data_IF_349909254956
#
_entry.id   IF_349909254956
#
_cell.length_a   1.000
_cell.length_b   1.000
_cell.length_c   1.000
_cell.angle_alpha   90.00
_cell.angle_beta   90.00
_cell.angle_gamma   90.00
#
_symmetry.space_group_name_H-M   'P 1'
#
loop_
_entity.id
_entity.type
_entity.pdbx_description
1 polymer ?
#
# COMPACT_ATOMS: atom_id res chain seq x y z
N UNK A 1 -8.09 -11.14 -28.78
CA UNK A 1 -8.98 -12.15 -28.51
C UNK A 1 -9.10 -11.38 -27.43
N UNK A 2 -9.88 -10.72 -26.38
CA UNK A 2 -10.39 -10.43 -25.40
C UNK A 2 -10.30 -11.95 -24.08
N UNK A 3 -9.61 -11.90 -23.29
CA UNK A 3 -10.02 -13.11 -22.43
C UNK A 3 -11.58 -13.07 -21.76
N UNK A 4 -11.99 -14.55 -22.11
CA UNK A 4 -13.58 -14.59 -21.62
C UNK A 4 -13.53 -14.73 -20.18
N UNK A 5 -12.78 -14.74 -19.07
CA UNK A 5 -13.02 -14.10 -17.98
C UNK A 5 -11.96 -13.04 -17.37
N UNK A 6 -12.49 -12.00 -16.33
CA UNK A 6 -11.76 -11.55 -15.62
C UNK A 6 -11.05 -11.69 -14.71
N UNK A 7 -11.11 -13.14 -14.34
CA UNK A 7 -10.75 -13.61 -13.32
C UNK A 7 -9.18 -14.77 -13.94
N UNK A 8 -8.43 -14.85 -13.05
CA UNK A 8 -7.47 -15.24 -13.86
C UNK A 8 -7.21 -16.64 -13.61
N UNK A 9 -6.69 -17.81 -14.46
CA UNK A 9 -6.60 -18.90 -14.41
C UNK A 9 -6.20 -19.48 -13.62
N UNK A 10 -6.77 -20.24 -12.56
CA UNK A 10 -6.34 -20.62 -11.08
C UNK A 10 -5.25 -21.43 -11.70
N UNK A 11 -4.89 -22.34 -12.46
CA UNK A 11 -3.99 -23.21 -13.20
C UNK A 11 -2.60 -22.44 -13.79
N UNK A 12 -2.61 -21.90 -13.74
CA UNK A 12 -1.65 -20.98 -14.38
C UNK A 12 0.05 -21.01 -13.99
N UNK A 13 0.90 -21.11 -15.51
CA UNK A 13 1.86 -21.29 -14.63
C UNK A 13 2.74 -21.10 -13.53
N UNK A 14 3.57 -21.77 -12.68
CA UNK A 14 4.72 -21.29 -11.95
C UNK A 14 5.45 -20.94 -12.13
N UNK A 15 5.62 -19.01 -12.36
CA UNK A 15 7.02 -18.60 -12.77
C UNK A 15 6.97 -17.12 -11.72
N UNK A 16 7.66 -16.95 -10.90
CA UNK A 16 7.69 -16.07 -9.20
C UNK A 16 8.37 -14.80 -9.84
N UNK A 17 8.86 -14.41 -11.03
CA UNK A 17 8.92 -12.89 -12.27
C UNK A 17 9.29 -11.88 -10.92
N UNK A 18 10.45 -12.06 -9.84
CA UNK A 18 10.48 -11.24 -8.91
C UNK A 18 10.59 -9.51 -9.03
N UNK A 19 11.33 -9.53 -10.46
CA UNK A 19 11.73 -8.15 -11.10
C UNK A 19 10.31 -7.48 -11.57
N UNK A 20 9.24 -8.13 -11.51
CA UNK A 20 7.75 -7.42 -12.00
C UNK A 20 7.33 -5.76 -11.33
N UNK A 21 7.22 -6.55 -9.95
CA UNK A 21 6.86 -5.02 -9.07
C UNK A 21 7.98 -3.85 -8.95
N UNK A 22 9.27 -4.63 -8.97
CA UNK A 22 10.13 -3.55 -8.79
C UNK A 22 10.34 -2.59 -10.50
N UNK A 23 9.69 -3.10 -11.40
CA UNK A 23 10.28 -2.67 -12.66
C UNK A 23 8.86 -1.51 -12.58
N UNK A 24 7.53 -1.99 -12.25
CA UNK A 24 6.51 -0.96 -12.06
C UNK A 24 7.00 0.11 -11.65
N UNK A 25 7.41 0.10 -10.02
CA UNK A 25 7.50 1.23 -9.21
C UNK A 25 8.95 2.12 -10.31
N UNK A 26 10.17 1.23 -10.53
CA UNK A 26 10.96 1.86 -11.63
C UNK A 26 10.61 2.36 -12.75
N UNK A 27 9.50 2.18 -13.37
CA UNK A 27 8.63 3.09 -14.58
C UNK A 27 8.29 4.15 -14.22
N UNK A 28 7.64 4.59 -12.82
CA UNK A 28 6.78 4.98 -12.64
C UNK A 28 7.99 6.13 -11.82
N UNK A 29 9.18 6.40 -11.51
CA UNK A 29 10.54 7.08 -11.41
C UNK A 29 10.99 7.17 -12.63
N UNK A 30 11.26 6.55 -13.26
CA UNK A 30 12.31 7.13 -14.71
C UNK A 30 11.23 7.42 -15.60
N UNK A 31 9.34 6.91 -15.69
CA UNK A 31 8.92 7.82 -16.21
C UNK A 31 8.51 9.81 -16.19
N UNK A 32 8.67 9.77 -14.27
CA UNK A 32 8.62 10.97 -13.84
C UNK A 32 9.94 11.72 -14.14
N UNK A 33 10.57 11.74 -14.83
CA UNK A 33 11.72 12.57 -15.25
C UNK A 33 11.47 13.10 -16.44
N UNK A 34 10.46 12.21 -17.19
CA UNK A 34 10.29 12.83 -18.54
C UNK A 34 9.56 14.32 -18.76
N UNK A 35 9.46 15.04 -19.28
CA UNK A 35 8.95 16.08 -19.75
C UNK A 35 7.73 15.75 -19.70
N UNK A 36 6.77 16.75 -18.70
CA UNK A 36 5.50 16.74 -18.71
C UNK A 36 4.44 16.69 -19.81
N UNK A 37 3.80 15.92 -20.16
CA UNK A 37 3.00 16.20 -21.32
C UNK A 37 2.01 15.31 -21.64
N UNK A 38 1.32 15.15 -22.94
CA UNK A 38 0.51 13.69 -23.19
C UNK A 38 0.90 12.48 -23.68
N UNK A 39 1.88 12.92 -23.86
CA UNK A 39 3.31 11.65 -24.87
C UNK A 39 3.30 10.91 -23.49
N UNK A 40 4.25 11.54 -22.54
CA UNK A 40 5.00 10.97 -21.37
C UNK A 40 3.30 10.49 -20.69
N UNK A 41 2.41 10.40 -20.37
CA UNK A 41 1.46 10.24 -19.87
C UNK A 41 0.87 8.64 -20.42
N UNK A 42 0.53 8.74 -21.81
CA UNK A 42 0.28 7.92 -22.13
C UNK A 42 1.58 6.67 -22.44
N UNK A 43 2.94 6.96 -23.15
CA UNK A 43 3.77 5.87 -22.97
C UNK A 43 3.80 5.27 -21.76
N UNK A 44 4.08 5.79 -20.67
CA UNK A 44 4.76 5.01 -19.17
C UNK A 44 3.30 4.96 -18.95
N UNK A 45 1.93 5.14 -18.86
CA UNK A 45 0.62 4.52 -18.42
C UNK A 45 0.52 3.20 -19.09
N UNK A 46 1.41 3.38 -20.35
CA UNK A 46 0.88 1.99 -21.27
C UNK A 46 1.63 0.69 -21.04
N UNK A 47 3.18 1.45 -20.75
CA UNK A 47 4.13 0.19 -20.24
C UNK A 47 4.17 0.28 -18.88
N UNK A 48 3.20 0.65 -17.99
CA UNK A 48 2.86 0.09 -16.24
C UNK A 48 1.57 -0.78 -16.71
N UNK A 49 0.54 -0.07 -18.07
CA UNK A 49 -1.00 -1.43 -18.20
C UNK A 49 -0.24 -2.81 -18.32
N UNK A 50 0.94 -2.70 -19.50
CA UNK A 50 1.60 -3.87 -20.11
C UNK A 50 2.42 -4.97 -18.66
N UNK A 51 3.22 -3.95 -17.95
CA UNK A 51 3.50 -4.76 -16.99
C UNK A 51 2.87 -5.78 -16.34
N UNK A 52 1.41 -4.82 -15.81
CA UNK A 52 0.67 -5.08 -14.71
C UNK A 52 -0.15 -6.24 -15.30
N UNK A 53 -0.35 -6.40 -16.36
CA UNK A 53 -1.09 -7.31 -17.08
C UNK A 53 -0.28 -8.66 -17.72
N UNK A 54 0.88 -8.87 -16.88
CA UNK A 54 1.41 -10.05 -16.41
C UNK A 54 1.29 -10.75 -15.43
N UNK A 55 1.22 -9.84 -14.46
CA UNK A 55 0.56 -10.34 -13.01
C UNK A 55 -0.15 -11.63 -13.32
N UNK A 56 -1.38 -11.87 -13.75
CA UNK A 56 -2.24 -12.67 -13.55
C UNK A 56 -2.01 -14.05 -14.49
N UNK A 57 -0.82 -14.02 -15.45
CA UNK A 57 -0.46 -14.98 -16.38
C UNK A 57 0.45 -16.11 -15.40
N UNK A 58 0.93 -16.26 -14.47
CA UNK A 58 1.56 -16.80 -13.80
C UNK A 58 1.54 -16.69 -12.34
N UNK A 59 1.67 -17.27 -11.75
CA UNK A 59 1.71 -17.42 -9.68
C UNK A 59 3.39 -17.60 -9.46
N UNK A 60 3.63 -17.23 -8.40
CA UNK A 60 5.10 -17.06 -7.82
C UNK A 60 5.28 -18.02 -6.66
N UNK A 61 3.95 -18.96 -6.57
CA UNK A 61 3.68 -20.28 -5.84
C UNK A 61 3.84 -19.90 -4.38
N UNK A 62 3.71 -18.44 -3.88
CA UNK A 62 3.33 -18.01 -2.40
C UNK A 62 2.43 -17.06 -2.38
N UNK A 63 1.38 -17.75 -1.74
CA UNK A 63 -0.04 -16.91 -1.70
C UNK A 63 -0.18 -15.75 -1.29
N UNK A 64 0.96 -15.21 -0.28
CA UNK A 64 0.95 -14.07 0.04
C UNK A 64 1.57 -13.08 -0.93
N UNK A 65 2.50 -13.27 -1.79
CA UNK A 65 2.86 -12.63 -3.11
C UNK A 65 1.92 -12.72 -4.49
N UNK A 66 0.97 -13.35 -4.81
CA UNK A 66 0.32 -13.54 -5.47
C UNK A 66 -1.08 -12.86 -5.25
N UNK A 67 -1.35 -12.62 -4.01
CA UNK A 67 -2.32 -11.62 -3.17
C UNK A 67 -2.01 -10.65 -3.22
N UNK A 68 -0.73 -10.19 -2.64
CA UNK A 68 -0.48 -8.90 -2.68
C UNK A 68 0.09 -7.84 -4.15
N UNK A 69 0.90 -8.61 -4.95
CA UNK A 69 1.33 -8.49 -6.55
C UNK A 69 0.24 -7.19 -6.96
N UNK A 70 -1.18 -7.53 -7.50
CA UNK A 70 -2.08 -7.55 -8.06
C UNK A 70 -2.11 -5.74 -7.06
N UNK A 71 -2.41 -5.87 -5.76
CA UNK A 71 -2.50 -4.48 -4.98
C UNK A 71 -1.54 -3.53 -5.09
N UNK A 72 -0.25 -4.22 -5.20
CA UNK A 72 0.50 -3.34 -4.96
C UNK A 72 1.02 -2.49 -7.27
N UNK A 73 0.88 -3.10 -7.75
CA UNK A 73 0.96 -2.87 -9.01
C UNK A 73 -0.16 -1.80 -9.44
N UNK A 74 -1.65 -2.27 -8.61
CA UNK A 74 -2.70 -1.31 -8.89
C UNK A 74 -2.33 0.31 -7.76
N UNK A 75 -2.18 -0.24 -6.65
CA UNK A 75 -2.00 1.40 -6.19
C UNK A 75 -0.87 2.09 -6.80
N UNK A 76 0.32 1.21 -7.51
CA UNK A 76 1.54 2.14 -8.20
C UNK A 76 1.09 3.07 -9.14
N UNK A 77 -0.17 2.30 -9.82
CA UNK A 77 -0.70 3.02 -10.79
C UNK A 77 -1.39 3.77 -11.13
N UNK A 78 -2.26 4.13 -9.57
CA UNK A 78 -3.44 4.76 -8.85
C UNK A 78 -2.68 6.37 -8.77
N UNK A 79 -1.04 5.69 -8.30
CA UNK A 79 -0.39 7.18 -7.61
C UNK A 79 0.39 7.61 -8.75
N UNK A 80 0.32 6.75 -9.59
CA UNK A 80 1.22 7.79 -11.14
C UNK A 80 0.20 8.31 -11.38
N UNK A 81 -1.18 7.71 -11.82
CA UNK A 81 -2.37 8.67 -12.70
C UNK A 81 -2.81 10.35 -12.04
N UNK A 82 -3.03 9.77 -10.34
CA UNK A 82 -3.07 11.10 -9.66
C UNK A 82 -2.04 12.13 -9.36
N UNK A 83 -0.48 11.76 -9.44
CA UNK A 83 1.02 12.57 -9.07
C UNK A 83 1.00 13.36 -10.66
N UNK A 84 1.08 12.43 -11.94
CA UNK A 84 1.69 12.79 -13.19
C UNK A 84 0.87 13.07 -14.09
N UNK A 85 -0.26 12.09 -13.85
CA UNK A 85 -1.78 12.44 -15.12
C UNK A 85 -2.59 13.48 -14.91
N UNK A 86 -2.78 13.14 -13.68
CA UNK A 86 -4.00 14.13 -13.58
C UNK A 86 -3.34 15.35 -12.86
N UNK A 87 -2.51 15.43 -12.20
CA UNK A 87 -1.73 16.82 -11.78
C UNK A 87 -0.66 17.29 -12.21
N UNK A 88 -0.21 18.89 -11.75
CA UNK A 88 1.36 18.93 -12.54
C UNK A 88 2.28 18.73 -11.49
N UNK A 89 3.80 18.62 -12.03
CA UNK A 89 4.69 18.57 -11.01
C UNK A 89 4.82 19.97 -9.86
N UNK A 90 4.49 20.75 -10.88
CA UNK A 90 4.46 22.41 -9.98
C UNK A 90 3.35 21.95 -8.70
N UNK A 91 2.39 21.51 -8.74
CA UNK A 91 1.21 21.33 -7.57
C UNK A 91 2.29 20.66 -6.54
N UNK A 92 3.33 20.20 -6.48
CA UNK A 92 3.66 19.20 -5.40
C UNK A 92 4.80 20.08 -4.86
N UNK A 93 4.71 20.64 -3.42
CA UNK A 93 5.70 21.46 -3.11
C UNK A 93 6.58 20.32 -2.00
N UNK A 94 7.80 20.88 -1.74
CA UNK A 94 8.58 20.09 -0.61
C UNK A 94 8.49 21.50 0.85
N UNK A 95 7.95 21.36 1.62
CA UNK A 95 8.03 22.04 2.73
C UNK A 95 9.18 22.87 3.24
N UNK A 96 9.82 21.88 3.40
CA UNK A 96 11.21 22.48 3.19
C UNK A 96 12.14 23.01 2.26
N UNK A 97 11.38 22.99 0.93
CA UNK A 97 12.67 23.38 -0.06
C UNK A 97 11.09 24.50 -1.14
N UNK A 98 10.41 24.86 -0.09
CA UNK A 98 9.23 25.81 -1.00
C UNK A 98 9.56 26.90 -1.96
N UNK A 99 11.01 27.31 -2.00
CA UNK A 99 11.50 28.50 -3.10
C UNK A 99 12.84 27.74 -3.63
N UNK A 100 12.99 27.02 -3.33
CA UNK A 100 14.69 26.53 -4.22
C UNK A 100 14.27 25.89 -5.68
N UNK A 101 14.90 26.07 -6.56
CA UNK A 101 14.47 25.76 -8.20
C UNK A 101 15.19 24.49 -8.31
N UNK A 102 14.76 23.33 -8.58
CA UNK A 102 15.54 22.40 -8.87
C UNK A 102 16.49 22.58 -9.79
N UNK A 103 17.96 22.37 -9.70
CA UNK A 103 18.66 22.32 -10.47
C UNK A 103 19.68 21.04 -10.94
N UNK A 104 19.58 20.35 -11.97
CA UNK A 104 20.67 18.97 -12.38
C UNK A 104 19.67 17.88 -12.21
N UNK A 105 20.00 17.09 -12.77
CA UNK A 105 19.45 15.55 -13.06
C UNK A 105 19.05 14.72 -11.37
N UNK A 106 20.60 15.10 -10.90
CA UNK A 106 20.71 14.36 -9.66
C UNK A 106 19.44 14.97 -8.47
N UNK A 107 19.20 16.17 -8.35
CA UNK A 107 18.30 16.89 -7.94
C UNK A 107 16.66 16.33 -8.29
N UNK A 108 16.40 16.25 -9.51
CA UNK A 108 15.10 16.05 -10.55
C UNK A 108 15.25 14.42 -9.50
N UNK A 109 16.29 13.76 -10.02
CA UNK A 109 16.05 12.01 -9.38
C UNK A 109 15.48 12.20 -8.08
N UNK A 110 16.25 12.76 -7.22
CA UNK A 110 16.05 12.79 -5.62
C UNK A 110 14.49 13.20 -5.31
N UNK A 111 14.45 14.26 -5.94
CA UNK A 111 12.76 14.73 -5.72
C UNK A 111 11.67 14.11 -6.16
N UNK A 112 11.84 13.27 -7.47
CA UNK A 112 10.99 12.61 -8.29
C UNK A 112 11.17 11.42 -7.12
N UNK A 113 11.90 10.63 -6.33
CA UNK A 113 11.97 9.42 -5.84
C UNK A 113 11.43 9.70 -4.73
N UNK A 114 11.66 10.77 -3.76
CA UNK A 114 10.92 11.40 -2.97
C UNK A 114 9.59 11.36 -2.87
N UNK A 115 8.82 11.64 -3.69
CA UNK A 115 7.63 11.84 -4.25
C UNK A 115 6.80 10.70 -4.33
N UNK A 116 7.58 10.04 -5.48
CA UNK A 116 7.17 8.43 -5.90
C UNK A 116 7.14 7.33 -4.04
N UNK A 117 7.85 8.02 -3.47
CA UNK A 117 8.14 6.55 -1.87
C UNK A 117 7.11 7.58 -1.04
N UNK A 118 6.99 8.64 -1.39
CA UNK A 118 5.83 9.95 -0.49
C UNK A 118 4.54 9.13 -0.55
N UNK A 119 4.57 8.17 0.71
CA UNK A 119 2.69 7.94 0.78
C UNK A 119 2.02 8.49 1.16
N UNK A 120 1.93 9.58 2.35
CA UNK A 120 1.32 10.20 3.47
C UNK A 120 1.50 11.79 3.28
N UNK A 121 2.73 12.25 2.38
CA UNK A 121 3.01 13.14 2.23
C UNK A 121 3.78 14.28 3.56
N UNK A 122 4.12 13.27 4.23
CA UNK A 122 5.24 13.89 4.95
C UNK A 122 6.42 14.70 4.14
N UNK A 123 6.64 16.38 4.74
CA UNK A 123 7.40 17.15 4.28
C UNK A 123 7.01 17.62 2.53
N UNK A 124 5.60 16.81 2.65
CA UNK A 124 5.14 17.41 1.63
C UNK A 124 3.55 18.67 1.89
N UNK A 125 3.38 19.97 0.91
CA UNK A 125 1.82 20.12 0.82
C UNK A 125 1.01 19.58 1.03
N UNK A 126 1.15 18.15 0.67
CA UNK A 126 -0.42 17.35 0.36
C UNK A 126 -0.39 16.10 1.72
N UNK A 127 0.45 16.51 2.86
CA UNK A 127 -0.06 15.63 4.17
C UNK A 127 -1.81 14.98 4.55
N UNK A 128 -1.81 13.99 4.37
CA UNK A 128 -3.18 13.53 4.29
C UNK A 128 -3.25 13.69 5.99
N UNK A 129 -4.67 13.63 6.35
CA UNK A 129 -5.40 14.10 7.74
C UNK A 129 -5.13 12.91 8.98
N UNK A 130 -5.12 12.98 10.10
CA UNK A 130 -4.92 12.49 10.91
C UNK A 130 -3.53 11.34 10.86
N UNK A 131 -2.34 11.76 10.24
CA UNK A 131 -1.10 10.77 10.27
C UNK A 131 -0.77 11.14 11.73
N UNK A 132 0.02 10.25 12.67
CA UNK A 132 0.43 10.44 13.82
C UNK A 132 1.54 11.36 13.91
N UNK A 133 1.93 11.47 14.76
CA UNK A 133 3.27 13.03 15.05
C UNK A 133 4.53 11.68 14.84
N UNK A 134 5.62 12.34 14.69
CA UNK A 134 6.56 11.90 14.19
C UNK A 134 7.12 12.09 15.51
N UNK A 135 8.97 11.67 15.21
CA UNK A 135 9.79 11.10 16.06
C UNK A 135 10.31 12.56 16.62
N UNK A 136 10.66 12.89 17.78
CA UNK A 136 11.09 14.66 17.98
C UNK A 136 12.55 14.42 17.07
N UNK A 137 12.55 15.68 16.81
CA UNK A 137 13.51 16.60 16.21
C UNK A 137 14.98 16.09 16.31
N UNK A 138 14.83 16.27 17.42
CA UNK A 138 16.24 15.99 18.26
C UNK A 138 16.45 14.64 18.73
N UNK A 139 15.94 13.70 18.09
CA UNK A 139 16.45 12.27 18.18
C UNK A 139 16.73 11.55 17.52
N UNK A 140 17.67 10.81 18.46
CA UNK A 140 19.49 10.78 17.61
C UNK A 140 19.03 9.44 16.64
N UNK A 141 19.81 9.22 16.08
CA UNK A 141 19.45 8.49 14.83
C UNK A 141 19.78 6.83 14.66
N UNK A 142 20.54 6.69 15.80
CA UNK A 142 21.25 5.03 16.27
C UNK A 142 19.74 4.51 17.74
N UNK A 143 19.63 5.71 18.42
CA UNK A 143 18.69 5.55 19.08
C UNK A 143 17.00 4.94 18.15
N UNK A 144 16.83 5.80 17.69
CA UNK A 144 15.78 5.53 16.26
C UNK A 144 15.40 4.44 15.72
N UNK A 145 16.91 4.00 15.12
CA UNK A 145 17.35 2.45 14.27
C UNK A 145 17.11 1.43 15.03
N UNK A 146 17.48 1.71 16.63
CA UNK A 146 17.60 0.19 17.65
C UNK A 146 15.75 0.01 18.21
N UNK A 147 15.02 1.25 18.00
CA UNK A 147 13.78 1.18 18.50
C UNK A 147 13.24 0.51 17.48
N UNK A 148 13.88 1.20 16.18
CA UNK A 148 12.75 0.44 14.92
C UNK A 148 13.08 -1.33 14.43
N UNK A 149 14.27 -1.63 14.77
CA UNK A 149 14.78 -3.10 15.33
C UNK A 149 14.10 -3.53 16.19
N UNK A 150 13.83 -2.90 17.27
CA UNK A 150 13.08 -4.08 18.30
C UNK A 150 11.39 -3.99 18.60
N UNK A 151 11.41 -3.11 17.90
CA UNK A 151 9.61 -2.98 16.81
C UNK A 151 9.93 -3.91 15.99
N UNK A 152 10.89 -4.26 14.73
CA UNK A 152 10.42 -4.84 13.45
C UNK A 152 10.54 -6.72 14.67
N UNK A 153 11.37 -7.07 15.40
CA UNK A 153 11.45 -7.85 15.95
C UNK A 153 10.19 -8.91 16.70
N UNK A 154 9.80 -7.71 17.63
CA UNK A 154 8.31 -7.58 18.32
C UNK A 154 7.53 -7.99 17.22
N UNK A 155 7.21 -7.28 16.53
CA UNK A 155 6.25 -7.58 15.09
C UNK A 155 5.98 -9.00 14.25
N UNK A 156 7.73 -9.61 14.39
CA UNK A 156 7.61 -10.23 14.23
C UNK A 156 7.61 -11.64 14.73
N UNK A 157 7.82 -11.93 16.05
CA UNK A 157 7.65 -12.92 17.28
C UNK A 157 5.62 -12.99 17.18
N UNK A 158 5.09 -11.65 17.26
CA UNK A 158 3.86 -11.58 17.41
C UNK A 158 3.05 -11.89 16.02
N UNK A 159 3.35 -11.65 14.97
CA UNK A 159 3.23 -12.38 13.77
C UNK A 159 3.12 -13.68 13.71
N UNK A 160 3.96 -14.14 14.13
CA UNK A 160 4.39 -15.66 14.20
C UNK A 160 3.53 -16.29 15.45
N UNK A 161 3.45 -15.99 16.19
CA UNK A 161 2.17 -16.28 17.37
C UNK A 161 1.03 -15.97 16.63
N UNK A 162 0.19 -15.38 16.01
CA UNK A 162 -1.01 -15.02 15.27
C UNK A 162 -1.14 -15.75 14.48
N UNK A 163 -0.26 -16.33 13.46
CA UNK A 163 -0.38 -17.26 12.51
C UNK A 163 -0.26 -18.45 12.85
N UNK A 164 0.48 -19.23 13.90
CA UNK A 164 1.18 -20.50 14.71
C UNK A 164 -0.28 -21.40 14.38
N UNK A 165 -1.50 -20.74 15.28
CA UNK A 165 -2.77 -21.64 15.47
C UNK A 165 -3.33 -21.78 13.99
N UNK A 166 -3.46 -20.90 13.19
CA UNK A 166 -4.32 -21.26 11.99
C UNK A 166 -2.84 -22.41 10.94
N UNK A 167 -2.10 -22.04 10.80
CA UNK A 167 -1.05 -22.57 10.45
C UNK A 167 -1.12 -24.30 10.49
N UNK A 168 -1.06 -24.92 11.50
CA UNK A 168 -0.84 -25.96 12.59
C UNK A 168 -3.08 -26.53 11.97
N UNK A 169 -3.94 -25.68 12.15
CA UNK A 169 -5.29 -26.36 12.06
C UNK A 169 -5.49 -26.83 10.71
N UNK A 170 -6.89 -27.60 10.35
CA UNK A 170 -7.16 -28.19 9.65
C UNK A 170 -7.68 -26.99 8.61
N UNK A 171 -7.87 -25.96 9.10
CA UNK A 171 -8.38 -24.54 8.22
C UNK A 171 -7.50 -24.24 6.74
N UNK A 172 -6.06 -24.84 6.92
CA UNK A 172 -5.26 -24.68 6.16
C UNK A 172 -5.05 -25.89 5.31
N UNK A 173 -6.00 -26.79 5.48
CA UNK A 173 -6.27 -28.20 4.58
C UNK A 173 -6.85 -28.19 3.52
N UNK A 174 -6.83 -28.42 2.28
CA UNK A 174 -7.46 -28.95 1.14
C UNK A 174 -8.93 -28.78 1.11
N UNK A 175 -9.67 -29.05 2.24
CA UNK A 175 -11.03 -29.06 2.21
C UNK A 175 -10.89 -28.54 3.90
N UNK A 176 -10.84 -27.21 4.14
CA UNK A 176 -10.87 -26.56 5.42
C UNK A 176 -12.53 -26.70 5.46
N UNK A 177 -12.80 -26.93 6.97
CA UNK A 177 -13.84 -27.14 7.88
C UNK A 177 -14.53 -25.71 7.67
N UNK A 178 -15.90 -26.11 7.85
CA UNK A 178 -16.74 -24.79 7.71
C UNK A 178 -16.88 -23.91 9.43
N UNK A 179 -15.94 -22.68 9.13
CA UNK A 179 -15.49 -21.98 10.60
C UNK A 179 -17.17 -22.17 11.35
N UNK A 180 -18.22 -21.79 10.60
CA UNK A 180 -19.58 -21.50 11.38
C UNK A 180 -19.61 -22.73 12.51
N UNK A 181 -19.38 -23.96 11.89
CA UNK A 181 -20.17 -25.28 12.50
C UNK A 181 -18.87 -25.10 14.05
N UNK A 182 -17.91 -23.98 14.15
CA UNK A 182 -17.15 -23.90 15.37
C UNK A 182 -17.89 -23.23 16.46
N UNK A 183 -17.45 -23.49 17.97
CA UNK A 183 -17.76 -22.49 19.04
C UNK A 183 -17.46 -21.40 19.22
N UNK A 184 -18.28 -20.52 19.06
CA UNK A 184 -18.02 -18.82 18.88
C UNK A 184 -16.53 -18.47 19.72
N UNK A 185 -16.45 -19.06 20.95
CA UNK A 185 -14.41 -18.53 20.96
C UNK A 185 -13.76 -18.92 19.81
N UNK A 186 -13.85 -20.03 19.24
CA UNK A 186 -13.01 -20.68 18.37
C UNK A 186 -13.13 -19.57 16.85
N UNK A 187 -14.44 -19.04 16.46
CA UNK A 187 -14.38 -18.38 15.56
C UNK A 187 -13.93 -16.83 15.51
N UNK A 188 -13.86 -16.33 17.01
CA UNK A 188 -13.36 -15.24 17.18
C UNK A 188 -12.11 -15.07 17.08
N UNK A 189 -11.36 -16.02 17.66
CA UNK A 189 -9.78 -16.75 17.92
C UNK A 189 -9.02 -16.84 16.15
N UNK A 190 -9.48 -17.38 15.05
CA UNK A 190 -9.71 -17.49 13.71
C UNK A 190 -9.85 -16.36 13.26
N UNK A 191 -10.56 -15.83 13.74
CA UNK A 191 -11.19 -14.46 12.85
C UNK A 191 -10.11 -13.14 13.19
N UNK A 192 -9.85 -13.06 14.31
CA UNK A 192 -8.78 -11.72 14.86
C UNK A 192 -7.82 -12.38 15.16
N UNK A 193 -7.16 -13.38 15.08
CA UNK A 193 -5.30 -13.92 15.07
C UNK A 193 -4.66 -13.14 13.69
N UNK A 194 -5.49 -13.88 12.05
CA UNK A 194 -5.33 -13.20 10.86
C UNK A 194 -5.33 -12.08 10.69
N UNK A 195 -6.14 -11.37 11.33
CA UNK A 195 -5.93 -9.74 11.16
C UNK A 195 -4.92 -8.84 12.26
N UNK A 196 -4.64 -9.40 13.26
CA UNK A 196 -3.80 -9.04 14.11
C UNK A 196 -2.05 -9.62 13.17
N UNK A 197 -2.08 -10.56 12.86
CA UNK A 197 -1.13 -10.86 12.19
C UNK A 197 -0.68 -10.12 10.89
N UNK A 198 -2.15 -9.71 10.19
CA UNK A 198 -1.71 -8.97 8.87
C UNK A 198 -1.31 -7.18 9.72
N UNK A 199 -1.66 -7.21 10.49
CA UNK A 199 -0.93 -5.39 11.43
C UNK A 199 -0.03 -5.90 11.79
N UNK A 200 0.57 -7.05 12.21
CA UNK A 200 2.05 -7.27 12.45
C UNK A 200 3.05 -7.06 11.74
N UNK A 201 2.60 -7.07 10.28
CA UNK A 201 3.39 -7.68 9.04
C UNK A 201 3.76 -6.22 8.59
N UNK A 202 2.49 -5.49 8.89
CA UNK A 202 2.60 -4.07 7.71
C UNK A 202 3.80 -3.39 9.02
N UNK A 203 3.64 -3.52 10.19
CA UNK A 203 4.30 -3.14 11.14
C UNK A 203 6.17 -3.30 11.60
N UNK A 204 5.47 -4.49 10.96
CA UNK A 204 7.23 -5.14 10.36
C UNK A 204 8.18 -4.50 9.52
N UNK A 205 7.28 -4.76 8.25
CA UNK A 205 8.00 -4.37 7.18
C UNK A 205 8.07 -2.85 7.21
N UNK A 206 7.58 -1.84 8.04
CA UNK A 206 7.59 -0.60 8.20
C UNK A 206 8.76 -0.28 9.34
N UNK A 207 8.85 -0.58 9.98
CA UNK A 207 9.73 -0.99 10.93
C UNK A 207 11.30 -1.06 10.31
N UNK A 208 11.45 -1.97 9.35
CA UNK A 208 12.71 -2.61 8.43
C UNK A 208 12.73 -1.75 7.89
N UNK A 209 11.86 -1.04 6.76
CA UNK A 209 12.11 0.36 5.94
C UNK A 209 12.73 1.31 6.60
N UNK A 210 11.88 2.00 7.65
CA UNK A 210 12.48 2.94 8.64
C UNK A 210 13.67 2.81 9.25
N UNK A 211 14.19 1.69 9.55
CA UNK A 211 15.24 1.37 10.51
C UNK A 211 16.57 1.28 9.04
N UNK A 212 16.29 0.69 8.11
CA UNK A 212 17.43 0.76 6.82
C UNK A 212 17.66 2.10 6.23
N UNK A 213 16.72 2.95 6.21
CA UNK A 213 16.62 4.26 5.05
C UNK A 213 17.33 5.20 5.93
N UNK A 214 16.87 5.00 7.28
CA UNK A 214 17.61 6.06 8.45
C UNK A 214 18.89 5.60 8.91
N UNK A 215 19.14 4.08 9.05
CA UNK A 215 20.82 3.70 8.93
C UNK A 215 21.46 4.33 7.80
N UNK A 216 21.16 4.08 6.86
CA UNK A 216 21.80 4.55 5.48
C UNK A 216 21.56 6.04 5.04
N UNK A 217 21.26 6.88 6.04
CA UNK A 217 21.15 8.38 5.84
C UNK A 217 20.48 8.90 4.61
N UNK A 218 18.88 8.11 4.76
CA UNK A 218 18.24 8.83 3.56
C UNK A 218 17.26 9.39 4.05
N UNK A 219 16.71 9.48 5.12
CA UNK A 219 16.06 9.89 5.51
C UNK A 219 16.45 10.51 7.25
N UNK A 220 15.23 11.28 7.74
CA UNK A 220 15.69 11.75 9.36
C UNK A 220 14.47 10.60 10.13
N UNK A 221 14.77 10.55 11.72
CA UNK A 221 13.80 9.84 12.33
C UNK A 221 12.16 10.40 12.27
N UNK A 222 12.25 11.89 11.95
CA UNK A 222 10.80 12.72 11.97
C UNK A 222 10.01 12.47 10.74
N UNK A 223 10.69 11.84 9.69
CA UNK A 223 10.17 11.55 8.52
C UNK A 223 9.34 10.49 8.46
N UNK A 224 9.95 9.37 9.47
CA UNK A 224 8.87 8.23 9.57
C UNK A 224 7.73 8.15 11.38
N UNK A 225 6.75 9.18 10.53
CA UNK A 225 5.78 8.79 11.91
C UNK A 225 4.52 7.35 11.60
N UNK A 226 4.51 6.98 12.66
CA UNK A 226 3.72 5.98 13.13
C UNK A 226 2.84 5.63 12.08
N UNK A 227 2.82 4.49 11.46
CA UNK A 227 1.72 4.09 10.20
C UNK A 227 0.56 3.83 10.94
N UNK A 228 0.61 2.95 12.07
CA UNK A 228 -0.83 2.98 13.03
C UNK A 228 -0.90 3.98 14.11
N UNK A 229 -2.15 4.57 14.10
CA UNK A 229 -2.43 5.58 15.34
C UNK A 229 -2.55 5.02 16.74
N UNK A 230 -2.60 5.15 17.87
CA UNK A 230 -2.86 4.53 18.96
C UNK A 230 -4.01 4.20 19.14
N UNK A 231 -3.91 2.88 19.89
CA UNK A 231 -5.55 2.07 20.32
C UNK A 231 -6.47 3.08 21.00
N UNK A 232 -5.78 3.81 22.49
CA UNK A 232 -6.45 4.76 23.43
C UNK A 232 -7.13 5.46 22.69
N UNK A 233 -6.74 6.36 21.39
CA UNK A 233 -7.55 7.33 20.71
C UNK A 233 -9.01 6.23 20.21
N UNK A 234 -9.16 5.18 19.82
CA UNK A 234 -10.22 4.64 19.30
C UNK A 234 -11.16 3.76 20.22
N UNK A 235 -12.35 5.06 20.00
CA UNK A 235 -13.81 4.88 20.58
C UNK A 235 -15.11 4.83 19.74
N UNK A 236 -14.53 4.33 18.58
CA UNK A 236 -15.85 4.64 17.50
C UNK A 236 -14.99 3.65 16.61
N UNK A 237 -15.82 2.92 15.32
CA UNK A 237 -15.40 2.42 13.80
C UNK A 237 -14.64 3.52 13.18
N UNK A 238 -15.42 4.75 13.34
CA UNK A 238 -14.84 5.82 12.40
C UNK A 238 -13.43 6.32 12.74
N UNK A 239 -13.37 6.13 14.27
CA UNK A 239 -11.15 6.08 14.99
C UNK A 239 -10.31 4.89 13.89
N UNK A 240 -11.44 3.88 14.27
CA UNK A 240 -10.70 3.14 13.49
C UNK A 240 -9.90 3.08 12.41
N UNK A 241 -10.80 3.26 11.14
CA UNK A 241 -9.99 3.41 9.75
C UNK A 241 -9.60 4.76 9.69
N UNK A 242 -10.33 5.85 10.87
CA UNK A 242 -9.86 7.09 10.52
C UNK A 242 -8.29 7.63 11.13
N UNK A 243 -8.37 6.97 12.24
CA UNK A 243 -6.98 8.07 12.93
C UNK A 243 -5.83 6.39 12.88
N UNK A 244 -6.62 4.89 13.43
CA UNK A 244 -5.56 4.11 13.26
C UNK A 244 -5.28 2.91 12.59
N UNK A 245 -5.82 2.88 12.22
CA UNK A 245 -5.35 1.80 10.73
C UNK A 245 -5.23 2.28 9.70
N UNK A 246 -3.92 1.55 8.83
CA UNK A 246 -3.11 1.69 8.04
C UNK A 246 -3.39 3.03 6.89
N UNK A 247 -2.37 3.91 7.32
CA UNK A 247 -2.60 5.49 7.02
C UNK A 247 -1.77 5.53 5.19
N UNK A 248 -1.05 4.36 4.94
CA UNK A 248 -0.77 4.86 3.58
C UNK A 248 -1.08 4.52 2.32
N UNK A 249 -2.39 4.01 2.27
CA UNK A 249 -2.94 4.13 0.93
C UNK A 249 -4.12 5.61 0.80
N UNK A 250 -4.20 6.23 2.21
CA UNK A 250 -5.73 6.87 2.40
C UNK A 250 -5.52 8.16 0.99
N UNK A 251 -4.40 8.15 0.31
CA UNK A 251 -4.40 9.14 -0.96
C UNK A 251 -5.01 8.20 -2.11
N UNK A 252 -4.81 7.10 -2.54
CA UNK A 252 -5.08 6.23 -3.45
C UNK A 252 -6.27 6.00 -2.69
N UNK A 253 -7.19 5.72 -1.94
CA UNK A 253 -8.46 5.22 -1.57
C UNK A 253 -9.50 6.38 -1.97
N UNK A 254 -8.78 7.84 -1.94
CA UNK A 254 -9.67 9.05 -1.68
C UNK A 254 -9.78 9.40 -3.77
N UNK A 255 -9.18 9.00 -4.74
CA UNK A 255 -8.81 9.23 -5.91
C UNK A 255 -10.36 9.28 -6.54
N UNK A 256 -10.89 8.18 -6.47
CA UNK A 256 -12.21 7.97 -7.09
C UNK A 256 -13.43 9.61 -6.49
N UNK A 257 -13.00 9.68 -5.64
CA UNK A 257 -14.43 11.01 -4.90
C UNK A 257 -13.44 12.16 -5.70
N UNK A 258 -12.06 12.34 -5.85
CA UNK A 258 -11.39 13.61 -6.59
C UNK A 258 -11.62 13.53 -8.02
N UNK A 259 -11.44 12.52 -8.63
CA UNK A 259 -11.88 12.21 -10.34
C UNK A 259 -13.50 12.62 -9.89
N UNK A 260 -14.44 12.14 -9.42
CA UNK A 260 -16.25 12.69 -9.40
C UNK A 260 -16.55 14.06 -9.41
N UNK A 261 -15.34 14.67 -8.41
CA UNK A 261 -15.66 15.97 -8.06
C UNK A 261 -15.03 16.88 -9.52
N UNK A 262 -13.82 16.19 -10.28
CA UNK A 262 -13.62 16.90 -11.43
C UNK A 262 -14.93 17.27 -12.63
N UNK A 263 -15.80 15.99 -12.57
CA UNK A 263 -17.25 16.20 -13.24
C UNK A 263 -18.54 16.68 -12.54
N UNK A 264 -18.83 16.36 -11.50
CA UNK A 264 -19.67 17.13 -10.36
C UNK A 264 -19.50 18.06 -9.62
N UNK A 265 -19.14 19.14 -9.40
CA UNK A 265 -19.24 19.87 -8.28
C UNK A 265 -20.22 20.32 -6.98
N UNK A 266 -19.28 18.97 -6.21
CA UNK A 266 -19.95 18.49 -4.51
C UNK A 266 -19.10 19.62 -4.22
N UNK A 267 -20.08 20.35 -2.81
CA UNK A 267 -19.88 21.38 -1.84
C UNK A 267 -19.05 20.98 -1.13
N UNK A 268 -18.20 21.14 -0.58
CA UNK A 268 -17.44 20.77 0.76
C UNK A 268 -18.08 21.30 1.80
N UNK A 269 -17.74 20.06 2.82
CA UNK A 269 -18.97 20.67 4.25
C UNK A 269 -20.22 19.66 3.76
N UNK A 270 -20.60 19.55 3.24
CA UNK A 270 -22.07 19.03 2.98
C UNK A 270 -22.32 17.46 3.47
N UNK A 271 -23.33 16.79 3.96
CA UNK A 271 -23.51 15.62 4.03
C UNK A 271 -23.33 14.21 2.87
N UNK A 272 -23.73 14.81 1.88
CA UNK A 272 -23.35 14.18 0.33
C UNK A 272 -22.33 14.21 0.44
N UNK A 273 -21.05 15.18 0.32
CA UNK A 273 -19.10 15.51 0.32
C UNK A 273 -18.85 14.38 1.55
N UNK A 274 -19.56 14.40 2.48
CA UNK A 274 -18.72 13.23 3.61
C UNK A 274 -19.11 11.75 3.08
N UNK A 275 -20.23 11.75 2.78
CA UNK A 275 -20.32 10.05 2.48
C UNK A 275 -20.26 9.70 1.49
N UNK A 276 -20.15 10.45 0.35
CA UNK A 276 -19.75 9.54 -0.72
C UNK A 276 -17.89 10.04 -1.03
N UNK A 277 -17.38 10.85 -0.23
CA UNK A 277 -16.25 10.45 0.01
C UNK A 277 -15.88 8.62 0.91
N UNK A 278 -16.84 8.88 1.73
CA UNK A 278 -16.79 7.50 2.56
C UNK A 278 -16.85 6.12 1.85
N UNK A 279 -18.35 6.15 1.36
CA UNK A 279 -18.96 4.93 0.07
C UNK A 279 -17.78 4.40 -0.32
N UNK A 280 -17.02 5.70 -1.98
CA UNK A 280 -16.19 5.67 -2.78
C UNK A 280 -14.31 5.08 -1.61
N UNK A 281 -14.39 5.42 -0.96
CA UNK A 281 -13.09 5.04 -0.46
C UNK A 281 -13.26 3.30 0.03
N UNK A 282 -14.12 3.17 0.23
CA UNK A 282 -14.50 1.77 0.96
C UNK A 282 -14.83 0.84 -0.61
N UNK A 283 -15.42 0.77 -1.10
CA UNK A 283 -15.43 0.63 -2.81
C UNK A 283 -14.37 0.64 -3.14
N UNK A 284 -13.40 1.27 -3.33
CA UNK A 284 -12.11 1.31 -3.80
C UNK A 284 -11.09 0.26 -3.18
N UNK A 285 -11.27 0.49 -1.61
CA UNK A 285 -10.69 -0.14 -1.08
C UNK A 285 -10.98 -2.17 -1.26
N UNK A 286 -12.27 -2.59 -1.40
CA UNK A 286 -13.25 -3.75 -1.25
C UNK A 286 -12.54 -3.96 -2.69
N UNK A 287 -12.81 -3.57 -3.53
CA UNK A 287 -11.88 -3.61 -5.33
C UNK A 287 -10.42 -3.85 -5.14
N UNK A 288 -9.39 -3.12 -4.46
CA UNK A 288 -8.36 -3.75 -4.29
C UNK A 288 -8.05 -5.43 -3.89
N UNK A 289 -8.88 -5.57 -2.63
CA UNK A 289 -8.39 -6.47 -1.80
C UNK A 289 -9.56 -7.87 -2.70
N UNK A 290 -10.45 -7.65 -3.32
CA UNK A 290 -10.92 -8.39 -4.39
C UNK A 290 -9.77 -8.85 -5.89
N UNK A 291 -9.50 -7.68 -6.02
CA UNK A 291 -7.98 -7.96 -7.07
C UNK A 291 -6.69 -8.70 -6.24
N UNK A 292 -6.25 -8.68 -4.99
CA UNK A 292 -5.86 -9.99 -4.50
C UNK A 292 -6.52 -10.94 -4.68
N UNK A 293 -7.30 -11.30 -4.03
CA UNK A 293 -8.53 -12.21 -3.89
C UNK A 293 -8.52 -13.04 -5.12
N UNK A 294 -8.63 -12.52 -6.25
CA UNK A 294 -8.74 -13.31 -7.48
C UNK A 294 -7.58 -13.92 -8.16
N UNK A 295 -6.48 -12.95 -7.76
CA UNK A 295 -5.15 -13.73 -8.32
C UNK A 295 -4.78 -14.61 -7.32
N UNK A 296 -5.32 -15.33 -6.91
CA UNK A 296 -4.78 -16.67 -5.30
C UNK A 296 -4.60 -17.72 -7.03
N UNK A 297 -3.54 -18.50 -6.65
CA UNK A 297 -3.80 -19.72 -7.67
C UNK A 297 -4.51 -21.03 -7.25
N UNK A 298 -4.87 -21.93 -7.73
CA UNK A 298 -5.57 -23.39 -6.98
C UNK A 298 -4.37 -23.90 -6.07
N UNK A 299 -4.80 -24.58 -5.02
CA UNK A 299 -3.70 -25.62 -4.22
C UNK A 299 -3.69 -26.37 -4.96
N UNK A 300 -4.05 -26.81 -6.19
CA UNK A 300 -3.71 -28.03 -6.35
C UNK A 300 -1.94 -28.73 -6.81
N UNK A 301 -1.48 -28.74 -5.55
CA UNK A 301 -0.15 -29.80 -5.48
C UNK A 301 -0.81 -31.13 -6.11
N UNK A 302 -1.58 -30.94 -7.08
CA UNK A 302 -1.53 -32.45 -8.21
C UNK A 302 -0.72 -31.60 -9.52
N UNK A 303 0.33 -32.03 -9.68
CA UNK A 303 2.08 -32.53 -10.38
C UNK A 303 2.78 -32.44 -9.78
N UNK A 304 3.82 -33.50 -8.81
CA UNK A 304 4.77 -34.24 -8.84
C UNK A 304 4.78 -35.47 -8.36
#
# INVERSE_FOLDING_TARGET
MFPSSFVPDKARPLAPRPYLIPSIYLTCVIGSLLPQGKLRALSVTSVLLYLIAQIPKCTTGVLAQDSLGPIQATLALLHWLDFFVFHSQDDWVRTKDADAPQKGLMQRLEWNWDLNTAMRGIGWNWKVNNVPEGAPADTQKWIFVRNEISQALLSYMLFDISQYPLSVSAYTSADPPNLFTEKLPRQLLFTWLPAIGSCQALLMQYSIFSALTVAAGLYSPEDWPPVMGKLIDVCTVRDLWGKFWHQMIRRNLSIPFRVLKSFVPIRKGTLISKYLQLYLAFIASGLLHHLGALNLPSSSQENN
#
